data_IF_587956667301
#
_entry.id   IF_587956667301
#
_cell.length_a   1.000
_cell.length_b   1.000
_cell.length_c   1.000
_cell.angle_alpha   90.00
_cell.angle_beta   90.00
_cell.angle_gamma   90.00
#
_symmetry.space_group_name_H-M   'P 1'
#
loop_
_entity.id
_entity.type
_entity.pdbx_description
1 polymer ?
#
# COMPACT_ATOMS: atom_id res chain seq x y z
N UNK A 1 -1.64 8.80 19.82
CA UNK A 1 -1.56 7.53 18.34
C UNK A 1 -0.52 8.47 17.95
N UNK A 2 0.72 8.02 17.46
CA UNK A 2 1.92 8.71 16.72
C UNK A 2 1.69 8.29 15.44
N UNK A 3 0.81 8.95 14.61
CA UNK A 3 0.16 8.06 13.28
C UNK A 3 -0.54 7.10 13.37
N UNK A 4 -1.95 7.55 12.60
CA UNK A 4 -2.96 7.09 12.99
C UNK A 4 -3.01 5.56 12.65
N UNK A 5 -3.58 4.62 13.45
CA UNK A 5 -4.11 3.47 13.40
C UNK A 5 -5.36 3.81 12.30
N UNK A 6 -4.90 3.66 11.15
CA UNK A 6 -6.08 2.99 10.28
C UNK A 6 -6.67 2.20 10.19
N UNK A 7 -8.00 1.65 10.46
CA UNK A 7 -8.54 0.29 10.23
C UNK A 7 -7.83 -0.02 9.30
N UNK A 8 -6.68 -0.58 8.88
CA UNK A 8 -6.75 -1.17 7.99
C UNK A 8 -6.94 -2.86 7.80
N UNK A 9 -8.14 -3.15 7.27
CA UNK A 9 -8.62 -4.47 6.64
C UNK A 9 -9.20 -5.14 7.87
N UNK A 10 -10.26 -5.46 8.68
CA UNK A 10 -10.62 -6.27 9.67
C UNK A 10 -10.30 -7.25 8.68
N UNK A 11 -9.84 -7.68 7.44
CA UNK A 11 -9.59 -9.32 7.09
C UNK A 11 -8.33 -9.36 6.34
N UNK A 12 -7.43 -8.29 6.04
CA UNK A 12 -6.58 -8.61 5.82
C UNK A 12 -6.36 -8.75 4.00
N UNK A 13 -7.44 -8.58 3.10
CA UNK A 13 -7.81 -9.02 2.10
C UNK A 13 -6.46 -8.26 0.85
N UNK A 14 -6.44 -6.96 0.95
CA UNK A 14 -4.99 -5.84 0.70
C UNK A 14 -4.06 -5.83 1.02
N UNK A 15 -3.84 -6.98 1.84
CA UNK A 15 -2.92 -7.42 2.40
C UNK A 15 -1.42 -6.99 1.78
N UNK A 16 -1.01 -8.04 0.77
CA UNK A 16 -0.55 -8.62 0.08
C UNK A 16 -0.53 -7.45 -1.02
N UNK A 17 -1.10 -6.90 -1.34
CA UNK A 17 -0.94 -5.59 -2.46
C UNK A 17 0.17 -4.62 -1.55
N UNK A 18 -0.13 -4.12 -0.24
CA UNK A 18 0.36 -2.86 0.50
C UNK A 18 1.85 -3.68 0.63
N UNK A 19 2.06 -4.74 0.95
CA UNK A 19 3.48 -4.91 1.24
C UNK A 19 4.34 -4.85 -0.04
N UNK A 20 3.50 -5.65 -0.78
CA UNK A 20 4.19 -5.15 -1.89
C UNK A 20 4.89 -3.93 -2.60
N UNK A 21 3.87 -2.66 -2.27
CA UNK A 21 4.04 -1.42 -2.12
C UNK A 21 4.92 -1.10 -1.05
N UNK A 22 4.97 -1.59 -0.03
CA UNK A 22 6.04 -0.98 0.51
C UNK A 22 7.14 -1.31 0.72
N UNK A 23 7.51 -2.66 -0.04
CA UNK A 23 8.51 -2.86 -0.76
C UNK A 23 8.63 -2.60 -1.76
N UNK A 24 8.40 -1.98 -2.65
CA UNK A 24 9.11 -1.14 -3.70
C UNK A 24 9.72 -0.01 -2.67
N UNK A 25 8.59 1.01 -1.85
CA UNK A 25 9.20 2.11 -1.37
C UNK A 25 10.23 1.97 -1.25
N UNK A 26 10.71 0.69 -0.13
CA UNK A 26 11.83 0.27 0.56
C UNK A 26 13.29 0.05 -0.67
N UNK A 27 13.00 -0.09 -1.20
CA UNK A 27 13.96 -0.40 -3.19
C UNK A 27 14.36 0.79 -3.44
N UNK A 28 13.39 1.93 -3.49
CA UNK A 28 13.96 3.12 -4.15
C UNK A 28 13.44 4.40 -2.99
N UNK A 29 14.62 3.48 -1.44
CA UNK A 29 14.79 4.95 -0.77
C UNK A 29 13.37 5.78 -0.36
N UNK A 30 12.45 5.26 -0.44
CA UNK A 30 11.73 6.06 0.14
C UNK A 30 10.66 6.73 -0.85
N UNK A 31 11.14 6.92 -1.96
CA UNK A 31 10.81 7.82 -3.08
C UNK A 31 9.75 6.71 -3.83
N UNK A 32 8.65 8.22 -4.54
CA UNK A 32 7.05 6.89 -4.93
C UNK A 32 7.58 6.59 -6.40
N UNK A 33 8.63 6.34 -7.19
CA UNK A 33 8.86 6.18 -8.16
C UNK A 33 7.54 5.54 -9.23
N UNK A 34 7.87 5.39 -10.65
CA UNK A 34 7.22 5.06 -11.19
C UNK A 34 6.29 3.29 -11.22
N UNK A 35 7.51 2.69 -10.72
CA UNK A 35 6.62 0.94 -10.75
C UNK A 35 5.97 0.98 -8.98
N UNK A 36 6.69 2.18 -8.34
CA UNK A 36 5.43 1.84 -7.06
C UNK A 36 4.46 2.69 -7.18
N UNK A 37 3.80 3.48 -8.08
CA UNK A 37 2.89 4.53 -8.10
C UNK A 37 1.91 3.56 -8.58
N UNK A 38 2.32 2.60 -9.89
CA UNK A 38 1.69 1.38 -10.25
C UNK A 38 1.12 0.55 -9.11
N UNK A 39 2.30 0.05 -8.39
CA UNK A 39 1.79 -0.47 -6.99
C UNK A 39 0.73 0.06 -6.06
N UNK A 40 0.82 1.44 -6.16
CA UNK A 40 -0.07 2.20 -4.90
C UNK A 40 -1.52 2.21 -5.29
N UNK A 41 -1.48 2.69 -6.80
CA UNK A 41 -3.44 2.15 -7.43
C UNK A 41 -3.59 1.44 -7.32
N UNK A 42 -2.92 -0.24 -7.75
CA UNK A 42 -3.69 -1.27 -7.00
C UNK A 42 -4.22 -1.62 -5.64
N UNK A 43 -3.15 -0.97 -4.89
CA UNK A 43 -3.92 -0.85 -3.43
C UNK A 43 -4.96 -0.14 -3.27
N UNK A 44 -4.86 1.33 -3.73
CA UNK A 44 -6.01 2.08 -3.68
C UNK A 44 -7.34 1.30 -4.42
N UNK A 45 -7.13 0.39 -5.53
CA UNK A 45 -8.63 -0.29 -6.33
C UNK A 45 -9.05 -1.11 -5.51
N UNK A 46 -8.12 -2.78 -4.92
CA UNK A 46 -8.66 -3.15 -4.12
C UNK A 46 -8.96 -2.60 -2.80
N UNK A 47 -8.90 -1.50 -1.92
CA UNK A 47 -9.60 -0.82 -1.36
C UNK A 47 -10.63 0.19 -1.59
N UNK A 48 -11.09 -0.16 -2.79
CA UNK A 48 -12.10 0.57 -3.56
C UNK A 48 -13.31 -0.31 -4.42
N UNK A 49 -12.53 -1.40 -4.24
CA UNK A 49 -13.91 -1.88 -5.89
C UNK A 49 -14.30 -2.99 -4.37
N UNK A 50 -14.63 -2.16 -3.29
CA UNK A 50 -15.47 -2.66 -1.96
C UNK A 50 -16.05 -1.78 -1.06
#
# INVERSE_FOLDING_TARGET
PQRGSFPLDHEGECKHVIATYLECIKKVRGVNDAECRDLAKSYLSCRMDR
#
